data_IF_323718399891
#
_entry.id   IF_323718399891
#
_cell.length_a   1.000
_cell.length_b   1.000
_cell.length_c   1.000
_cell.angle_alpha   90.00
_cell.angle_beta   90.00
_cell.angle_gamma   90.00
#
_symmetry.space_group_name_H-M   'P 1'
#
loop_
_entity.id
_entity.type
_entity.pdbx_description
1 polymer ?
#
# COMPACT_ATOMS: atom_id res chain seq x y z
N UNK A 1 -26.70 -9.84 13.40
CA UNK A 1 -26.61 -8.31 13.77
C UNK A 1 -25.04 -8.43 14.24
N UNK A 2 -24.24 -7.92 13.32
CA UNK A 2 -22.42 -7.85 13.24
C UNK A 2 -21.95 -7.26 12.45
N UNK A 3 -22.52 -7.35 11.03
CA UNK A 3 -22.49 -7.01 10.01
C UNK A 3 -22.24 -5.37 9.42
N UNK A 4 -23.50 -4.94 10.59
CA UNK A 4 -24.03 -3.52 10.73
C UNK A 4 -22.54 -2.16 11.63
N UNK A 5 -21.94 -3.29 12.16
CA UNK A 5 -20.98 -2.12 13.29
C UNK A 5 -20.06 -2.19 12.55
N UNK A 6 -19.25 -3.22 11.57
CA UNK A 6 -18.04 -3.21 10.50
C UNK A 6 -17.74 -1.97 9.48
N UNK A 7 -19.32 -1.77 9.36
CA UNK A 7 -19.74 -0.72 8.19
C UNK A 7 -19.38 1.19 8.99
N UNK A 8 -19.90 0.73 10.51
CA UNK A 8 -19.64 2.21 11.40
C UNK A 8 -18.59 2.81 11.58
N UNK A 9 -17.79 1.85 11.59
CA UNK A 9 -16.32 2.18 11.98
C UNK A 9 -15.13 1.79 10.98
N UNK A 10 -15.45 1.77 9.59
CA UNK A 10 -14.30 1.69 8.56
C UNK A 10 -13.59 2.90 8.56
N UNK A 11 -12.60 2.66 9.10
CA UNK A 11 -11.37 3.77 8.87
C UNK A 11 -9.93 3.13 7.80
N UNK A 12 -10.48 2.84 6.67
CA UNK A 12 -9.39 2.09 6.01
C UNK A 12 -8.22 3.22 5.84
N UNK A 13 -6.85 2.25 5.85
CA UNK A 13 -5.93 2.72 5.29
C UNK A 13 -4.59 1.75 4.87
N UNK A 14 -3.69 1.94 3.56
CA UNK A 14 -3.22 1.01 2.95
C UNK A 14 -1.22 1.05 3.72
N UNK A 15 -1.01 -0.12 3.52
CA UNK A 15 0.38 0.14 3.94
C UNK A 15 0.84 -0.51 1.95
N UNK A 16 1.92 0.40 2.33
CA UNK A 16 2.66 0.21 0.34
C UNK A 16 3.86 -0.27 0.39
N UNK A 17 4.75 -1.24 0.15
CA UNK A 17 5.34 -1.73 0.24
C UNK A 17 6.37 -1.71 -1.13
N UNK A 18 7.71 -1.61 -1.03
CA UNK A 18 8.41 -1.24 -2.53
C UNK A 18 9.40 -1.61 -2.20
N UNK A 19 10.50 -2.59 -2.44
CA UNK A 19 11.92 -2.84 -2.48
C UNK A 19 11.77 -3.44 -0.73
N UNK A 20 12.90 -2.46 0.07
CA UNK A 20 13.39 -2.99 1.32
C UNK A 20 12.59 -1.79 2.49
N UNK A 21 11.54 -0.89 1.69
CA UNK A 21 10.87 0.24 2.01
C UNK A 21 8.76 -0.12 2.19
N UNK A 22 8.74 0.46 3.74
CA UNK A 22 6.73 0.78 3.34
C UNK A 22 7.01 1.98 3.93
N UNK A 23 5.71 2.54 3.17
CA UNK A 23 4.83 3.51 3.79
C UNK A 23 3.34 3.63 3.63
N UNK A 24 2.76 4.56 4.49
CA UNK A 24 1.42 4.34 5.24
C UNK A 24 0.54 5.20 4.46
N UNK A 25 -0.96 4.86 3.94
CA UNK A 25 -1.75 6.39 3.42
C UNK A 25 -2.17 6.70 4.69
N UNK A 26 -2.65 7.98 4.31
CA UNK A 26 -3.84 8.69 5.38
C UNK A 26 -4.80 7.58 5.75
N UNK A 27 -5.21 7.90 6.37
CA UNK A 27 -6.26 6.70 7.12
C UNK A 27 -7.73 7.74 6.71
N UNK A 28 -9.03 7.10 6.37
CA UNK A 28 -9.91 8.01 5.78
C UNK A 28 -10.82 7.68 6.69
N UNK A 29 -11.72 8.85 7.08
CA UNK A 29 -12.85 8.38 8.51
C UNK A 29 -14.05 7.75 7.48
N UNK A 30 -14.26 6.59 8.21
CA UNK A 30 -15.98 5.88 7.72
C UNK A 30 -15.93 6.21 6.40
N UNK A 31 -15.76 4.93 5.19
CA UNK A 31 -15.91 5.01 4.09
C UNK A 31 -15.81 3.15 3.64
N UNK A 32 -16.43 2.85 2.92
CA UNK A 32 -16.73 1.63 2.17
C UNK A 32 -15.97 1.69 1.24
N UNK A 33 -15.47 2.94 0.48
CA UNK A 33 -15.15 2.96 -1.42
C UNK A 33 -13.86 4.10 -0.89
N UNK A 34 -12.87 3.73 -0.53
CA UNK A 34 -11.40 4.42 0.15
C UNK A 34 -11.02 4.95 -0.88
N UNK A 35 -10.61 6.28 -1.36
CA UNK A 35 -10.13 7.15 -2.23
C UNK A 35 -9.07 7.49 -1.96
N UNK A 36 -7.73 7.15 -1.74
CA UNK A 36 -6.51 8.15 -1.22
C UNK A 36 -6.30 9.28 -1.98
N UNK A 37 -6.06 9.28 -3.07
CA UNK A 37 -5.70 10.46 -3.98
C UNK A 37 -4.28 11.05 -3.59
N UNK A 38 -3.35 10.01 -2.65
CA UNK A 38 -2.00 10.20 -2.54
C UNK A 38 -1.22 9.75 -3.27
N UNK A 39 0.09 10.53 -3.27
CA UNK A 39 1.48 9.92 -3.97
C UNK A 39 2.44 9.78 -2.61
N UNK A 40 2.66 8.43 -2.26
CA UNK A 40 3.72 8.20 -1.77
C UNK A 40 5.16 7.90 -2.81
N UNK A 41 5.82 8.90 -2.46
CA UNK A 41 7.62 8.95 -2.46
C UNK A 41 8.68 8.06 -1.64
N UNK A 42 8.93 7.10 -2.42
CA UNK A 42 10.30 6.35 -2.00
C UNK A 42 11.32 6.97 -2.37
N UNK A 43 12.16 7.34 -1.78
CA UNK A 43 13.32 7.80 -2.11
C UNK A 43 14.14 6.60 -1.96
N UNK A 44 15.33 6.88 -2.45
CA UNK A 44 16.69 6.39 -1.80
C UNK A 44 16.65 4.52 -1.98
N UNK A 45 15.60 4.01 -2.96
CA UNK A 45 15.63 2.44 -2.74
C UNK A 45 16.95 1.98 -3.33
N UNK A 46 17.42 1.30 -2.59
CA UNK A 46 18.46 0.22 -3.16
C UNK A 46 17.90 -1.10 -3.86
N UNK A 47 17.87 -1.45 -5.41
CA UNK A 47 17.79 -2.51 -5.92
C UNK A 47 19.08 -3.52 -6.50
N UNK A 48 19.14 -4.18 -6.05
CA UNK A 48 19.53 -5.84 -6.35
C UNK A 48 19.66 -6.42 -7.71
N UNK A 49 20.79 -6.22 -8.69
CA UNK A 49 20.82 -6.72 -9.92
C UNK A 49 20.98 -5.44 -10.91
N UNK A 50 21.59 -5.99 -11.89
CA UNK A 50 21.80 -5.17 -13.38
C UNK A 50 20.82 -4.37 -13.71
N UNK A 51 20.85 -2.76 -13.75
CA UNK A 51 19.71 -1.94 -14.30
C UNK A 51 18.78 -2.08 -15.14
N UNK A 52 19.04 -2.84 -16.20
CA UNK A 52 18.25 -3.52 -17.49
C UNK A 52 17.58 -4.52 -16.94
N UNK A 53 17.84 -5.30 -16.28
CA UNK A 53 17.34 -6.33 -15.26
C UNK A 53 15.80 -5.74 -14.96
N UNK A 54 16.27 -4.86 -14.06
CA UNK A 54 15.22 -4.04 -12.65
C UNK A 54 14.24 -3.39 -13.71
N UNK A 55 14.90 -2.97 -14.85
CA UNK A 55 14.11 -2.14 -15.77
C UNK A 55 12.88 -2.90 -16.29
N UNK A 56 13.54 -3.67 -16.66
CA UNK A 56 12.93 -5.05 -17.61
C UNK A 56 11.81 -6.04 -16.58
N UNK A 57 12.55 -6.38 -15.47
CA UNK A 57 11.48 -6.76 -14.52
C UNK A 57 11.33 -6.32 -13.45
N UNK A 58 10.86 -5.17 -13.30
CA UNK A 58 10.86 -4.50 -11.32
C UNK A 58 10.64 -5.27 -10.58
N UNK A 59 10.67 -4.64 -9.00
CA UNK A 59 9.92 -5.46 -8.04
C UNK A 59 8.50 -4.89 -8.02
N UNK A 60 8.07 -5.65 -7.40
CA UNK A 60 6.07 -6.17 -6.44
C UNK A 60 5.94 -4.69 -5.84
N UNK A 61 5.15 -3.87 -6.10
CA UNK A 61 4.71 -3.19 -4.96
C UNK A 61 3.36 -3.92 -4.45
N UNK A 62 3.78 -4.36 -2.90
CA UNK A 62 2.29 -4.95 -2.40
C UNK A 62 1.73 -4.05 -1.65
N UNK A 63 0.80 -3.94 -1.69
CA UNK A 63 -0.57 -3.01 -1.15
C UNK A 63 -0.85 -3.73 -0.18
N UNK A 64 -1.25 -3.70 1.14
CA UNK A 64 -1.96 -4.66 2.03
C UNK A 64 -3.24 -2.97 2.68
N UNK A 65 -4.37 -3.56 2.48
CA UNK A 65 -5.43 -2.71 3.31
C UNK A 65 -5.47 -3.45 4.37
N UNK A 66 -5.92 -1.81 5.46
CA UNK A 66 -6.32 -2.71 6.75
C UNK A 66 -7.52 -1.74 7.70
N UNK A 67 -8.04 -1.94 8.33
CA UNK A 67 -8.98 -1.05 8.52
C UNK A 67 -8.63 -0.54 10.40
N UNK A 68 -8.77 0.46 10.68
CA UNK A 68 -8.17 1.16 11.95
C UNK A 68 -9.08 0.82 12.92
N UNK A 69 -9.22 0.13 14.13
CA UNK A 69 -10.14 0.17 15.13
C UNK A 69 -9.64 0.73 16.13
N UNK A 70 -10.44 1.52 16.30
CA UNK A 70 -10.80 2.66 17.59
C UNK A 70 -9.72 2.09 19.39
N UNK A 71 -10.50 0.64 19.23
CA UNK A 71 -10.17 -0.16 20.28
C UNK A 71 -9.52 -1.82 19.56
N UNK A 72 -8.66 -2.02 19.70
CA UNK A 72 -8.14 -3.17 19.46
C UNK A 72 -6.70 -3.16 18.29
N UNK A 73 -6.96 -4.29 17.72
CA UNK A 73 -5.84 -3.94 16.48
C UNK A 73 -6.19 -4.00 15.22
N UNK A 74 -5.80 -3.14 14.56
CA UNK A 74 -6.04 -3.24 13.07
C UNK A 74 -6.17 -4.55 12.30
N UNK A 75 -7.28 -4.56 11.77
CA UNK A 75 -8.48 -5.57 10.92
C UNK A 75 -7.99 -5.37 9.15
N UNK A 76 -7.27 -6.48 9.42
CA UNK A 76 -6.48 -6.83 7.77
C UNK A 76 -7.39 -7.32 6.71
N UNK A 77 -7.71 -6.20 5.59
CA UNK A 77 -9.00 -6.24 4.76
C UNK A 77 -8.51 -7.45 3.44
N UNK A 78 -7.38 -7.04 3.14
CA UNK A 78 -6.66 -7.97 1.76
C UNK A 78 -5.48 -7.65 1.51
N UNK A 79 -4.79 -8.12 0.50
CA UNK A 79 -3.65 -7.88 0.08
C UNK A 79 -3.28 -7.74 -1.50
N UNK A 80 -2.94 -6.98 -2.19
CA UNK A 80 -2.84 -7.00 -4.14
C UNK A 80 -1.24 -6.89 -3.70
N UNK A 81 -0.63 -7.76 -5.10
CA UNK A 81 0.81 -7.04 -5.50
C UNK A 81 0.30 -6.85 -6.94
N UNK A 82 1.41 -5.68 -7.28
CA UNK A 82 1.13 -5.57 -8.26
C UNK A 82 2.61 -5.14 -9.44
N UNK A 83 2.53 -5.16 -10.08
CA UNK A 83 4.10 -5.19 -10.93
C UNK A 83 4.15 -3.64 -10.76
N UNK A 84 5.04 -3.15 -10.50
CA UNK A 84 6.00 -1.83 -10.34
C UNK A 84 6.04 -1.20 -12.36
N UNK A 85 5.77 -0.17 -12.38
CA UNK A 85 6.23 0.27 -13.97
C UNK A 85 7.36 0.32 -14.02
N UNK A 86 8.17 -0.16 -14.88
CA UNK A 86 9.70 0.10 -14.88
C UNK A 86 10.33 1.35 -15.65
N UNK A 87 9.22 2.49 -15.84
CA UNK A 87 9.27 3.38 -16.65
C UNK A 87 9.26 4.81 -15.44
N UNK A 88 8.80 4.05 -14.44
CA UNK A 88 8.53 5.05 -13.08
C UNK A 88 9.95 4.88 -11.46
N UNK A 89 10.84 3.92 -12.04
CA UNK A 89 11.65 3.73 -11.79
C UNK A 89 12.85 4.37 -11.95
N UNK A 90 13.53 5.19 -11.55
CA UNK A 90 14.84 6.17 -12.14
C UNK A 90 16.55 5.52 -11.59
N UNK A 91 16.58 4.39 -12.32
CA UNK A 91 17.84 3.59 -12.51
C UNK A 91 18.90 4.29 -12.95
N UNK A 92 19.54 5.13 -11.96
CA UNK A 92 20.30 5.79 -12.23
C UNK A 92 22.02 5.04 -12.92
#
# INVERSE_FOLDING_TARGET
MLIAFMFVFLDPYAVVGFGTQSQLTRVLDKTLSPMWDQTLIFDEITLYGPAELVAQNPPEVVIEVFDKDLIGKDEFFGQDNMQADGEAINVG
#
